data_IF_976372245947
#
_entry.id   IF_976372245947
#
_cell.length_a   1.000
_cell.length_b   1.000
_cell.length_c   1.000
_cell.angle_alpha   90.00
_cell.angle_beta   90.00
_cell.angle_gamma   90.00
#
_symmetry.space_group_name_H-M   'P 1'
#
loop_
_entity.id
_entity.type
_entity.pdbx_description
1 polymer ?
#
# COMPACT_ATOMS: atom_id res chain seq x y z
N UNK A 1 -11.01 -2.21 -4.34
CA UNK A 1 -9.40 -1.96 -4.61
C UNK A 1 -9.52 -0.30 -5.60
N UNK A 2 -10.29 -0.26 -6.64
CA UNK A 2 -10.68 1.11 -7.38
C UNK A 2 -9.83 2.55 -6.29
N UNK A 3 -11.44 2.57 -5.46
CA UNK A 3 -11.93 3.66 -4.80
C UNK A 3 -10.73 4.08 -3.35
N UNK A 4 -10.06 2.41 -2.98
CA UNK A 4 -8.82 2.63 -2.15
C UNK A 4 -7.18 3.03 -2.98
N UNK A 5 -7.06 2.92 -4.07
CA UNK A 5 -6.03 3.37 -4.96
C UNK A 5 -6.40 4.74 -5.38
N UNK A 6 -7.60 5.44 -5.12
CA UNK A 6 -7.95 6.91 -5.51
C UNK A 6 -7.30 7.49 -4.03
N UNK A 7 -8.14 6.73 -3.17
CA UNK A 7 -8.19 7.47 -1.99
C UNK A 7 -6.54 7.91 -1.15
N UNK A 8 -5.80 6.68 -1.59
CA UNK A 8 -4.37 6.33 -0.94
C UNK A 8 -3.42 7.55 -1.97
N UNK A 9 -3.73 7.68 -2.76
CA UNK A 9 -3.19 8.80 -3.75
C UNK A 9 -3.56 9.84 -3.39
N UNK A 10 -5.26 10.56 -3.18
CA UNK A 10 -5.19 11.71 -2.96
C UNK A 10 -4.80 11.82 -1.32
N UNK A 11 -4.20 10.90 -0.74
CA UNK A 11 -4.07 11.53 0.91
C UNK A 11 -2.42 11.13 1.36
N UNK A 12 -1.96 10.91 0.40
CA UNK A 12 -0.58 10.00 0.89
C UNK A 12 0.15 10.36 0.10
N UNK A 13 1.43 10.17 -0.03
CA UNK A 13 2.77 10.21 -0.93
C UNK A 13 3.13 8.73 -1.40
N UNK A 14 2.04 7.24 -1.25
CA UNK A 14 2.43 6.64 -1.28
C UNK A 14 2.52 5.80 -3.13
N UNK A 15 3.56 5.05 -3.79
CA UNK A 15 3.27 5.43 -4.88
C UNK A 15 2.30 4.40 -5.63
N UNK A 16 0.90 4.36 -6.05
CA UNK A 16 0.22 3.48 -6.56
C UNK A 16 -0.15 3.52 -7.98
N UNK A 17 -0.57 2.85 -9.01
CA UNK A 17 -1.00 2.97 -10.15
C UNK A 17 -2.24 4.19 -10.66
N UNK A 18 -1.73 4.71 -11.32
CA UNK A 18 -2.95 5.31 -11.35
C UNK A 18 -3.64 4.85 -12.61
N UNK A 19 -4.86 4.52 -12.41
CA UNK A 19 -6.07 4.12 -12.83
C UNK A 19 -6.47 4.94 -14.25
N UNK A 20 -6.91 4.39 -15.35
CA UNK A 20 -6.85 4.42 -16.58
C UNK A 20 -8.53 4.84 -16.76
N UNK A 21 -8.91 3.20 -16.46
CA UNK A 21 -10.72 2.83 -16.92
C UNK A 21 -10.49 1.49 -15.88
N UNK A 22 -11.65 1.45 -15.75
CA UNK A 22 -12.26 0.39 -15.06
C UNK A 22 -13.80 -0.12 -15.30
N UNK A 23 -14.27 -1.95 -15.59
CA UNK A 23 -15.47 -2.01 -15.31
C UNK A 23 -15.80 -2.75 -13.77
N UNK A 24 -16.72 -2.87 -13.52
CA UNK A 24 -17.12 -3.72 -12.37
C UNK A 24 -18.64 -4.52 -12.13
N UNK A 25 -18.51 -5.03 -12.97
CA UNK A 25 -19.90 -6.08 -13.21
C UNK A 25 -19.39 -7.91 -12.95
N UNK A 26 -19.31 -8.12 -11.75
CA UNK A 26 -19.52 -9.38 -11.34
C UNK A 26 -18.11 -10.33 -12.11
N UNK A 27 -17.67 -11.31 -12.85
CA UNK A 27 -16.97 -12.02 -13.22
C UNK A 27 -15.82 -11.23 -14.62
N UNK A 28 -16.73 -10.81 -15.26
CA UNK A 28 -16.20 -9.86 -16.08
C UNK A 28 -15.63 -8.32 -15.76
N UNK A 29 -15.21 -8.02 -14.40
CA UNK A 29 -14.42 -7.09 -13.89
C UNK A 29 -13.15 -7.22 -14.35
N UNK A 30 -12.70 -5.63 -14.64
CA UNK A 30 -11.32 -5.27 -14.85
C UNK A 30 -11.00 -3.73 -14.43
N UNK A 31 -9.59 -3.62 -14.17
CA UNK A 31 -8.40 -2.74 -14.10
C UNK A 31 -8.17 -2.37 -15.20
N UNK A 32 -7.93 -1.27 -16.01
CA UNK A 32 -7.02 -0.51 -16.64
C UNK A 32 -6.18 0.30 -16.05
N UNK A 33 -4.94 0.15 -15.01
CA UNK A 33 -4.22 1.06 -14.87
C UNK A 33 -2.40 0.88 -15.38
N UNK A 34 -1.70 1.92 -14.77
CA UNK A 34 -0.30 2.30 -15.31
C UNK A 34 0.56 0.93 -14.73
N UNK A 35 1.33 0.54 -15.84
CA UNK A 35 2.41 -0.20 -15.79
C UNK A 35 3.33 0.20 -14.62
N UNK A 36 3.97 -0.01 -13.81
CA UNK A 36 4.65 0.37 -13.03
C UNK A 36 5.85 -0.30 -13.31
N UNK A 37 7.29 0.54 -13.10
CA UNK A 37 8.56 0.45 -13.53
C UNK A 37 9.55 -0.40 -12.29
N UNK A 38 9.60 -1.66 -13.00
CA UNK A 38 10.74 -2.21 -11.59
C UNK A 38 10.36 -3.63 -11.82
N UNK A 39 10.88 -4.63 -11.23
CA UNK A 39 10.49 -5.85 -10.64
C UNK A 39 10.00 -5.75 -9.02
N UNK A 40 9.34 -7.07 -8.83
CA UNK A 40 8.83 -6.86 -7.59
C UNK A 40 9.99 -7.51 -6.67
N UNK A 41 9.91 -6.66 -5.06
CA UNK A 41 10.75 -6.83 -4.18
C UNK A 41 10.88 -8.73 -3.92
N UNK A 42 10.23 -8.99 -4.09
CA UNK A 42 10.02 -10.88 -4.09
C UNK A 42 11.07 -10.99 -4.95
N UNK A 43 10.90 -10.58 -6.18
CA UNK A 43 12.40 -10.63 -7.61
C UNK A 43 13.36 -10.33 -6.93
N UNK A 44 13.45 -9.26 -6.71
CA UNK A 44 14.63 -8.70 -6.09
C UNK A 44 15.10 -9.43 -5.13
N UNK A 45 14.79 -10.09 -3.89
CA UNK A 45 15.51 -10.84 -3.51
C UNK A 45 15.60 -12.50 -3.52
N UNK A 46 14.52 -12.94 -4.56
CA UNK A 46 14.97 -14.09 -5.49
C UNK A 46 16.61 -14.19 -5.89
N UNK A 47 16.70 -13.12 -6.82
CA UNK A 47 17.91 -12.84 -7.59
C UNK A 47 18.91 -12.41 -6.78
N UNK A 48 18.95 -12.81 -5.08
CA UNK A 48 19.77 -11.90 -4.14
C UNK A 48 20.69 -10.39 -4.64
N UNK A 49 19.73 -9.71 -5.06
CA UNK A 49 20.12 -8.16 -5.34
C UNK A 49 19.83 -7.27 -4.27
N UNK A 50 19.39 -7.95 -3.05
CA UNK A 50 18.77 -7.17 -1.78
C UNK A 50 20.04 -6.96 -0.76
N UNK A 51 20.86 -5.92 -0.97
CA UNK A 51 22.26 -6.23 0.05
C UNK A 51 21.37 -5.18 1.36
N UNK A 52 22.76 -5.07 2.59
CA UNK A 52 22.00 -4.75 3.60
C UNK A 52 21.47 -3.42 3.89
N UNK A 53 22.30 -2.35 2.93
CA UNK A 53 21.68 -1.09 2.38
C UNK A 53 20.26 -1.04 1.80
N UNK A 54 20.27 -1.86 0.86
CA UNK A 54 19.10 -2.18 0.50
C UNK A 54 17.39 -2.43 1.50
N UNK A 55 18.14 -3.20 2.17
CA UNK A 55 17.38 -3.68 3.06
C UNK A 55 16.53 -2.65 3.98
N UNK A 56 17.81 -1.83 4.49
CA UNK A 56 17.56 -0.58 5.63
C UNK A 56 17.16 0.27 4.62
N UNK A 57 17.42 1.03 3.52
CA UNK A 57 16.28 1.91 2.26
C UNK A 57 15.15 1.37 2.46
N UNK A 58 14.65 0.15 2.18
CA UNK A 58 13.41 -0.88 1.82
C UNK A 58 12.35 -0.40 2.99
N UNK A 59 13.02 -0.37 4.75
CA UNK A 59 12.54 -0.76 5.64
C UNK A 59 11.77 0.50 5.90
N UNK A 60 12.92 1.82 5.56
CA UNK A 60 12.74 3.27 6.09
C UNK A 60 11.48 3.63 5.21
N UNK A 61 11.45 3.43 3.62
CA UNK A 61 10.44 3.76 2.87
C UNK A 61 9.14 2.93 3.59
N UNK A 62 9.10 2.13 3.92
CA UNK A 62 8.07 1.22 4.18
C UNK A 62 7.40 1.61 5.50
N UNK A 63 8.57 1.99 6.80
CA UNK A 63 8.21 2.69 7.55
C UNK A 63 7.53 3.89 7.90
N UNK A 64 7.72 4.95 6.56
CA UNK A 64 7.25 6.25 6.33
C UNK A 64 5.88 6.03 5.80
N UNK A 65 5.76 5.32 4.63
CA UNK A 65 4.02 4.85 4.42
C UNK A 65 3.50 4.06 4.98
N UNK A 66 3.66 3.36 6.00
CA UNK A 66 2.49 3.10 6.97
C UNK A 66 2.60 4.07 8.05
N UNK A 67 3.49 4.87 7.89
CA UNK A 67 3.15 6.27 8.80
C UNK A 67 2.34 7.13 8.62
N UNK A 68 2.52 7.38 7.50
CA UNK A 68 1.40 8.02 6.12
C UNK A 68 0.00 7.64 6.76
N UNK A 69 -0.50 6.24 5.75
CA UNK A 69 -1.43 5.78 6.28
C UNK A 69 -2.20 5.82 7.75
N UNK A 70 -0.94 5.90 8.66
CA UNK A 70 -2.12 5.38 10.37
C UNK A 70 -2.03 7.37 10.43
N UNK A 71 -1.38 8.38 9.87
CA UNK A 71 -1.80 9.73 9.95
C UNK A 71 -3.37 10.03 9.09
N UNK A 72 -4.00 9.18 8.05
CA UNK A 72 -5.03 9.45 7.12
C UNK A 72 -6.23 9.21 8.58
N UNK A 73 -6.29 9.97 9.00
CA UNK A 73 -7.75 10.04 10.00
C UNK A 73 -8.55 10.37 9.23
N UNK A 74 -9.52 9.21 9.97
CA UNK A 74 -10.80 9.11 9.71
C UNK A 74 -11.98 10.33 10.01
N UNK A 75 -11.76 11.47 9.42
CA UNK A 75 -12.09 12.39 9.58
C UNK A 75 -14.43 12.72 9.65
N UNK A 76 -14.24 11.41 8.82
CA UNK A 76 -15.94 10.87 8.38
C UNK A 76 -16.37 9.95 9.33
N UNK A 77 -15.86 9.28 10.30
CA UNK A 77 -16.27 8.09 10.72
C UNK A 77 -16.10 7.76 12.35
N UNK A 78 -15.64 8.44 13.17
CA UNK A 78 -15.28 8.54 14.88
C UNK A 78 -16.32 8.95 15.78
N UNK A 79 -17.53 8.61 15.60
CA UNK A 79 -18.99 8.87 16.43
C UNK A 79 -18.28 8.86 17.81
N UNK A 80 -18.77 9.33 18.78
CA UNK A 80 -18.52 9.39 20.61
C UNK A 80 -18.58 8.21 21.37
N UNK A 81 -19.02 6.98 20.38
CA UNK A 81 -19.21 6.01 20.86
C UNK A 81 -18.13 4.73 20.48
N UNK A 82 -17.29 4.93 19.80
CA UNK A 82 -15.81 4.00 19.79
C UNK A 82 -14.75 4.68 20.30
N UNK A 83 -15.09 5.74 21.12
CA UNK A 83 -14.09 6.03 22.46
C UNK A 83 -13.43 5.09 23.65
N UNK A 84 -14.70 3.67 23.83
CA UNK A 84 -14.27 2.76 24.54
C UNK A 84 -13.51 1.73 24.00
N UNK A 85 -13.20 1.74 23.04
CA UNK A 85 -12.26 0.04 22.54
C UNK A 85 -10.71 0.72 22.91
N UNK A 86 -10.22 -0.32 23.08
CA UNK A 86 -8.67 0.48 23.62
C UNK A 86 -7.86 0.53 22.59
N UNK A 87 -8.16 0.19 21.35
CA UNK A 87 -7.38 0.27 20.23
C UNK A 87 -7.55 1.42 19.30
N UNK A 88 -6.17 2.06 18.79
CA UNK A 88 -6.42 2.63 17.60
C UNK A 88 -6.84 2.51 15.97
N UNK A 89 -8.09 2.45 15.14
CA UNK A 89 -8.12 2.45 13.77
C UNK A 89 -7.37 2.90 13.01
N UNK A 90 -6.35 2.65 12.19
CA UNK A 90 -6.00 3.10 11.23
C UNK A 90 -6.00 2.21 9.95
N UNK A 91 -5.67 3.01 8.72
CA UNK A 91 -5.89 2.54 7.40
C UNK A 91 -4.54 1.92 7.52
N UNK A 92 -4.57 1.01 6.71
CA UNK A 92 -3.82 -0.50 6.61
C UNK A 92 -3.80 -1.11 5.00
N UNK A 93 -3.03 -1.34 4.60
CA UNK A 93 -2.95 -1.95 3.21
C UNK A 93 -3.54 -4.03 3.18
N UNK A 94 -3.40 -4.51 4.29
CA UNK A 94 -4.06 -5.45 4.72
C UNK A 94 -3.36 -7.07 3.76
N UNK A 95 -2.68 -6.44 3.00
CA UNK A 95 -1.80 -7.31 2.09
C UNK A 95 0.05 -7.11 1.55
N UNK A 96 0.41 -6.78 2.25
CA UNK A 96 1.85 -5.86 1.90
C UNK A 96 2.97 -6.61 1.99
N UNK A 97 2.98 -8.12 1.08
CA UNK A 97 3.99 -8.63 0.70
C UNK A 97 4.84 -8.43 0.11
N UNK A 98 5.95 -8.84 -0.38
CA UNK A 98 6.98 -8.54 -1.42
C UNK A 98 6.31 -8.61 -2.58
N UNK A 99 5.38 -9.68 -3.26
CA UNK A 99 5.14 -9.36 -4.37
C UNK A 99 4.52 -8.46 -4.95
N UNK A 100 3.75 -7.64 -4.10
CA UNK A 100 3.13 -6.53 -3.78
C UNK A 100 3.57 -5.18 -3.97
N UNK A 101 5.38 -5.36 -3.49
CA UNK A 101 5.80 -4.19 -3.70
C UNK A 101 6.63 -4.04 -5.08
N UNK A 102 6.64 -2.75 -5.71
CA UNK A 102 7.62 -3.07 -6.83
C UNK A 102 8.78 -1.79 -6.54
N UNK A 103 9.81 -2.24 -6.98
CA UNK A 103 11.22 -1.83 -6.63
C UNK A 103 11.92 -1.45 -8.31
N UNK A 104 12.97 -0.11 -8.32
CA UNK A 104 14.02 -0.31 -8.81
C UNK A 104 14.87 -1.31 -8.71
N UNK A 105 15.78 -2.12 -9.75
CA UNK A 105 16.54 -3.33 -9.30
C UNK A 105 17.52 -3.39 -9.04
N UNK A 106 18.17 -1.81 -9.18
CA UNK A 106 19.71 -1.42 -9.00
C UNK A 106 19.88 -0.62 -7.88
N UNK A 107 18.51 0.30 -7.72
CA UNK A 107 18.11 0.86 -6.49
C UNK A 107 17.41 0.43 -4.77
N UNK A 108 16.82 -0.73 -5.34
CA UNK A 108 16.29 -0.67 -4.58
C UNK A 108 14.71 0.38 -3.78
N UNK A 109 14.69 1.34 -4.52
CA UNK A 109 13.80 2.19 -4.36
C UNK A 109 12.36 1.65 -4.73
N UNK A 110 11.57 1.88 -3.60
CA UNK A 110 9.86 1.77 -3.83
C UNK A 110 9.64 2.57 -4.94
N UNK A 111 8.75 1.70 -6.20
CA UNK A 111 8.61 2.43 -7.06
C UNK A 111 6.39 2.46 -7.42
N UNK A 112 6.10 1.12 -6.82
CA UNK A 112 4.90 1.46 -6.81
C UNK A 112 4.14 0.07 -5.02
N UNK A 113 3.17 0.29 -4.87
CA UNK A 113 2.64 -0.45 -3.84
C UNK A 113 1.16 -0.60 -4.60
N UNK A 114 1.51 -2.09 -4.59
CA UNK A 114 0.02 -3.23 -5.90
C UNK A 114 -1.15 -3.69 -4.56
N UNK A 115 -2.05 -4.02 -5.27
CA UNK A 115 -2.93 -5.06 -4.79
C UNK A 115 -3.51 -4.44 -3.15
N UNK A 116 -4.29 -3.19 -3.45
CA UNK A 116 -5.32 -2.45 -2.87
C UNK A 116 -6.66 -3.41 -2.04
N UNK A 117 -6.73 -4.42 -2.37
CA UNK A 117 -8.27 -5.28 -2.49
C UNK A 117 -8.55 -5.35 -1.11
N UNK A 118 -7.86 -5.75 -0.55
CA UNK A 118 -8.19 -6.25 1.22
C UNK A 118 -7.97 -4.67 1.94
N UNK A 119 -7.27 -3.61 1.82
CA UNK A 119 -7.01 -2.31 2.32
C UNK A 119 -8.44 -2.20 3.02
N UNK A 120 -8.13 -1.51 3.97
CA UNK A 120 -9.23 -0.94 5.18
C UNK A 120 -8.66 -0.58 6.36
N UNK A 121 -9.84 0.13 7.02
CA UNK A 121 -9.89 0.62 8.62
C UNK A 121 -9.56 -0.28 9.55
N UNK A 122 -8.43 -0.80 9.90
CA UNK A 122 -8.41 -1.80 10.92
C UNK A 122 -7.52 -1.85 12.49
N UNK A 123 -7.66 -2.08 13.79
CA UNK A 123 -7.22 -1.85 14.79
C UNK A 123 -5.10 -1.86 14.33
N UNK A 124 -4.74 -1.23 15.19
CA UNK A 124 -3.34 -0.64 15.11
C UNK A 124 -2.29 -1.68 14.77
N UNK A 125 -2.88 -2.91 15.97
CA UNK A 125 -1.71 -4.03 15.10
C UNK A 125 -1.75 -5.01 14.07
N UNK A 126 -2.63 -4.63 13.16
CA UNK A 126 -3.17 -5.09 11.88
C UNK A 126 -1.89 -3.77 11.13
N UNK A 127 -0.52 -4.93 10.68
CA UNK A 127 0.27 -3.92 9.79
C UNK A 127 1.38 -3.18 10.63
#
# INVERSE_FOLDING_TARGET
>A
EVQAMQFIKEHTTIPVPDIYSYHIDGPDSFIEMERIAGITLEECIAQNRVTADHRQRIAEQLNDYIQQMRKVQNDVMFSKHLKQRMYTINLTHGELLPSNIMVDPDTCQITGILDWEFSGFYPEYWE
#
